data_IF_959610415632
#
_entry.id   IF_959610415632
#
_cell.length_a   1.000
_cell.length_b   1.000
_cell.length_c   1.000
_cell.angle_alpha   90.00
_cell.angle_beta   90.00
_cell.angle_gamma   90.00
#
_symmetry.space_group_name_H-M   'P 1'
#
loop_
_entity.id
_entity.type
_entity.pdbx_description
1 polymer ?
#
# COMPACT_ATOMS: atom_id res chain seq x y z
N UNK A 1 29.71 -15.49 31.01
CA UNK A 1 28.89 -13.99 29.64
C UNK A 1 28.74 -14.30 28.72
N UNK A 2 27.96 -15.45 28.49
CA UNK A 2 27.55 -16.01 27.06
C UNK A 2 26.75 -14.77 25.98
N UNK A 3 28.01 -14.18 25.12
CA UNK A 3 27.64 -13.20 24.31
C UNK A 3 26.27 -13.73 23.68
N UNK A 4 24.94 -12.26 23.53
CA UNK A 4 23.96 -12.67 22.52
C UNK A 4 24.60 -12.81 21.43
N UNK A 5 24.14 -14.02 21.05
CA UNK A 5 24.51 -13.83 19.18
C UNK A 5 23.65 -13.02 18.71
N UNK A 6 23.97 -12.11 18.00
CA UNK A 6 23.37 -10.88 17.08
C UNK A 6 22.30 -11.59 16.23
N UNK A 7 21.08 -10.71 16.56
CA UNK A 7 20.21 -11.17 15.77
C UNK A 7 20.60 -10.91 14.25
N UNK A 8 20.93 -12.01 13.39
CA UNK A 8 21.24 -12.05 11.93
C UNK A 8 19.90 -11.53 11.88
N UNK A 9 19.53 -10.42 11.27
CA UNK A 9 18.36 -9.78 10.63
C UNK A 9 18.90 -10.64 8.67
N UNK A 10 17.76 -11.68 8.90
CA UNK A 10 17.86 -11.58 7.27
C UNK A 10 18.14 -10.85 6.32
N UNK A 11 18.80 -11.36 5.23
CA UNK A 11 19.14 -10.38 3.91
C UNK A 11 17.98 -9.70 3.39
N UNK A 12 16.96 -10.23 3.72
CA UNK A 12 15.55 -9.86 3.35
C UNK A 12 14.94 -8.63 4.14
N UNK A 13 15.19 -8.51 4.97
CA UNK A 13 14.66 -7.92 6.37
C UNK A 13 15.53 -6.58 6.03
N UNK A 14 17.32 -7.09 6.11
CA UNK A 14 17.50 -6.19 6.11
C UNK A 14 17.88 -4.88 4.66
N UNK A 15 17.79 -5.26 3.65
CA UNK A 15 17.38 -4.79 2.85
C UNK A 15 15.47 -3.96 2.55
N UNK A 16 14.60 -4.24 3.40
CA UNK A 16 13.77 -3.69 3.24
C UNK A 16 13.80 -2.11 4.46
N UNK A 17 14.79 -2.27 5.75
CA UNK A 17 15.31 -1.39 6.17
C UNK A 17 15.68 -0.41 5.72
N UNK A 18 16.35 -0.55 4.78
CA UNK A 18 17.56 0.14 4.00
C UNK A 18 16.60 0.81 2.95
N UNK A 19 15.07 0.02 2.06
CA UNK A 19 14.43 1.08 1.53
C UNK A 19 13.76 1.90 2.43
N UNK A 20 13.47 1.60 3.43
CA UNK A 20 12.61 2.75 3.97
C UNK A 20 13.47 3.42 5.01
N UNK A 21 14.68 3.49 5.49
CA UNK A 21 15.59 4.51 5.76
C UNK A 21 15.85 5.40 4.47
N UNK A 22 16.50 5.33 3.24
CA UNK A 22 16.42 6.30 2.12
C UNK A 22 14.97 6.63 1.69
N UNK A 23 13.91 6.53 1.89
CA UNK A 23 12.35 7.02 1.82
C UNK A 23 12.12 7.83 2.78
N UNK A 24 13.07 7.68 3.90
CA UNK A 24 12.50 8.58 5.48
C UNK A 24 13.62 9.71 5.00
N UNK A 25 15.11 9.43 4.89
CA UNK A 25 15.58 10.59 4.47
C UNK A 25 15.71 11.20 2.99
N UNK A 26 14.76 10.93 2.39
CA UNK A 26 14.36 11.95 1.24
C UNK A 26 12.63 12.42 2.12
N UNK A 27 12.21 12.30 2.90
CA UNK A 27 11.55 13.08 2.95
C UNK A 27 11.92 13.57 3.91
N UNK A 28 12.83 13.89 5.24
CA UNK A 28 13.41 15.16 5.68
C UNK A 28 14.03 15.56 5.14
N UNK A 29 14.50 15.55 3.71
CA UNK A 29 15.17 16.72 3.31
C UNK A 29 13.70 17.44 2.52
N UNK A 30 12.96 17.15 2.16
CA UNK A 30 11.44 17.42 1.88
C UNK A 30 11.12 18.20 2.61
N UNK A 31 11.07 18.45 4.16
CA UNK A 31 10.42 19.16 4.99
C UNK A 31 11.55 20.44 5.02
N UNK A 32 12.26 20.92 4.51
CA UNK A 32 13.12 21.87 4.22
C UNK A 32 12.92 22.83 2.99
N UNK A 33 12.27 22.12 2.46
CA UNK A 33 11.76 22.81 1.10
C UNK A 33 11.13 24.11 1.10
N UNK A 34 10.35 24.28 2.29
CA UNK A 34 9.51 25.01 2.35
C UNK A 34 8.32 25.43 1.27
N UNK A 35 7.89 26.43 1.13
CA UNK A 35 6.94 26.83 -0.08
C UNK A 35 6.41 26.66 -1.30
N UNK A 36 7.94 26.31 -1.89
CA UNK A 36 7.87 25.79 -3.13
C UNK A 36 7.46 24.36 -3.01
N UNK A 37 7.27 23.86 -1.87
CA UNK A 37 7.24 21.88 -1.92
C UNK A 37 5.60 21.74 -2.29
N UNK A 38 5.11 20.93 -3.44
CA UNK A 38 3.91 20.26 -3.53
C UNK A 38 3.93 18.85 -3.37
N UNK A 39 2.67 18.49 -3.26
CA UNK A 39 2.35 17.03 -3.45
C UNK A 39 1.74 16.72 -5.14
N UNK A 40 2.62 15.60 -5.19
CA UNK A 40 1.91 14.85 -6.66
C UNK A 40 2.20 13.92 -6.51
N UNK A 41 1.64 12.65 -7.60
CA UNK A 41 1.00 11.63 -7.77
C UNK A 41 2.59 10.67 -7.87
N UNK A 42 3.53 11.32 -8.77
CA UNK A 42 5.19 11.01 -9.22
C UNK A 42 5.75 10.90 -7.82
N UNK A 43 5.95 11.46 -7.11
CA UNK A 43 6.27 12.11 -5.68
C UNK A 43 5.90 10.72 -4.99
N UNK A 44 4.58 10.64 -4.26
CA UNK A 44 3.84 9.72 -3.33
C UNK A 44 4.12 8.61 -4.18
N UNK A 45 4.43 7.89 -5.28
CA UNK A 45 4.52 6.91 -5.80
C UNK A 45 6.22 6.33 -6.23
N UNK A 46 6.97 7.21 -5.86
CA UNK A 46 8.55 7.05 -5.82
C UNK A 46 8.72 6.89 -4.46
N UNK A 47 8.15 7.38 -3.27
CA UNK A 47 8.35 7.21 -2.01
C UNK A 47 7.82 5.75 -1.94
N UNK A 48 6.52 5.14 -2.23
CA UNK A 48 6.29 3.97 -2.36
C UNK A 48 7.12 2.88 -2.64
N UNK A 49 7.72 3.41 -4.36
CA UNK A 49 8.44 2.67 -4.83
C UNK A 49 10.35 2.64 -3.88
N UNK A 50 10.60 3.36 -3.56
CA UNK A 50 11.34 3.27 -2.53
C UNK A 50 11.49 2.22 -1.81
N UNK A 51 10.42 2.44 -1.20
CA UNK A 51 9.75 1.49 0.02
C UNK A 51 9.84 -0.17 -0.61
N UNK A 52 9.23 -0.19 -1.50
CA UNK A 52 9.12 -1.51 -1.75
C UNK A 52 9.64 -2.25 -3.02
N UNK A 53 11.14 -1.45 -3.37
CA UNK A 53 11.63 -1.56 -4.32
C UNK A 53 12.53 -3.62 -4.91
N UNK A 54 12.51 -4.15 -3.65
CA UNK A 54 12.68 -5.52 -3.57
C UNK A 54 11.86 -6.34 -3.72
N UNK A 55 10.50 -5.90 -4.00
CA UNK A 55 9.39 -6.57 -4.19
C UNK A 55 8.83 -6.47 -5.81
N UNK A 56 9.45 -7.04 -6.96
CA UNK A 56 8.80 -6.68 -7.95
C UNK A 56 7.54 -6.59 -8.16
N UNK A 57 7.37 -7.99 -8.09
CA UNK A 57 5.98 -8.91 -8.19
C UNK A 57 5.25 -7.74 -7.39
N UNK A 58 4.80 -6.88 -6.40
CA UNK A 58 3.83 -5.59 -5.82
C UNK A 58 3.82 -4.73 -7.03
N UNK A 59 4.81 -4.26 -8.09
CA UNK A 59 4.49 -2.96 -8.95
C UNK A 59 4.92 -1.65 -8.27
N UNK A 60 6.28 -1.48 -7.60
CA UNK A 60 6.45 -0.61 -6.70
C UNK A 60 6.14 0.72 -7.84
N UNK A 61 5.47 1.56 -6.99
CA UNK A 61 5.14 2.75 -7.07
C UNK A 61 4.08 2.94 -8.20
N UNK A 62 3.29 1.98 -8.70
CA UNK A 62 2.43 1.94 -9.67
C UNK A 62 0.80 1.54 -8.89
N UNK A 63 -0.08 1.93 -9.51
CA UNK A 63 -1.44 2.03 -9.18
C UNK A 63 -2.13 0.35 -9.34
N UNK A 64 -3.04 -0.12 -8.74
CA UNK A 64 -3.22 -1.09 -8.82
C UNK A 64 -4.11 -0.98 -9.97
N UNK A 65 -4.49 -2.58 -10.58
CA UNK A 65 -5.19 -2.64 -11.46
C UNK A 65 -6.25 -3.63 -11.20
N UNK A 66 -6.62 -4.14 -10.11
CA UNK A 66 -7.15 -4.93 -9.56
C UNK A 66 -7.90 -4.56 -8.35
N UNK A 67 -8.78 -5.58 -7.76
CA UNK A 67 -9.50 -5.26 -6.12
C UNK A 67 -8.34 -5.57 -5.20
N UNK A 68 -8.64 -5.26 -4.23
CA UNK A 68 -7.45 -5.21 -2.88
C UNK A 68 -8.59 -5.63 -1.65
N UNK A 69 -8.20 -6.03 -0.94
CA UNK A 69 -9.42 -6.68 0.15
C UNK A 69 -8.35 -7.01 1.74
N UNK A 70 -8.74 -6.27 2.58
CA UNK A 70 -7.86 -6.39 3.73
C UNK A 70 -9.19 -7.16 4.50
N UNK A 71 -8.38 -8.54 5.04
CA UNK A 71 -8.79 -9.83 5.66
C UNK A 71 -8.79 -9.04 7.48
N UNK A 72 -9.82 -9.37 8.49
CA UNK A 72 -9.70 -9.83 9.69
C UNK A 72 -8.42 -10.94 10.22
N UNK A 73 -7.71 -10.48 11.09
CA UNK A 73 -7.17 -11.69 12.09
C UNK A 73 -8.34 -12.54 12.51
N UNK A 74 -9.17 -12.83 12.69
CA UNK A 74 -10.25 -13.70 13.24
C UNK A 74 -11.16 -15.05 12.00
N UNK A 75 -11.29 -14.30 10.98
CA UNK A 75 -11.21 -14.83 10.05
C UNK A 75 -11.06 -14.55 8.40
N UNK A 76 -9.75 -15.06 7.77
CA UNK A 76 -8.82 -14.68 6.80
C UNK A 76 -9.92 -14.68 5.65
N UNK A 77 -11.08 -15.12 5.46
CA UNK A 77 -12.41 -15.81 4.36
C UNK A 77 -12.97 -14.66 4.72
N UNK A 78 -13.07 -13.47 5.48
CA UNK A 78 -13.97 -12.87 5.19
C UNK A 78 -13.27 -11.01 5.11
N UNK A 79 -13.41 -10.15 3.97
CA UNK A 79 -12.97 -9.20 3.91
C UNK A 79 -13.25 -8.29 5.11
N UNK A 80 -12.54 -7.74 6.02
CA UNK A 80 -12.71 -6.86 6.75
C UNK A 80 -12.61 -5.15 6.36
N UNK A 81 -12.42 -5.08 5.08
CA UNK A 81 -12.49 -3.38 4.19
C UNK A 81 -12.41 -4.70 3.07
N UNK A 82 -12.75 -3.94 1.78
CA UNK A 82 -12.90 -3.71 0.84
C UNK A 82 -12.31 -2.19 -0.19
N UNK A 83 -11.07 -2.34 -0.48
CA UNK A 83 -10.85 -1.13 -1.10
C UNK A 83 -11.81 -0.82 -2.35
N UNK A 84 -11.63 0.70 -2.83
CA UNK A 84 -12.83 1.20 -3.85
C UNK A 84 -12.26 0.68 -5.23
N UNK A 85 -13.56 0.95 -6.48
CA UNK A 85 -12.89 -0.21 -7.77
C UNK A 85 -11.65 0.99 -7.88
N UNK A 86 -11.11 -0.07 -8.67
CA UNK A 86 -9.15 0.48 -9.34
C UNK A 86 -9.84 1.00 -10.17
N UNK A 87 -10.66 1.38 -11.18
CA UNK A 87 -10.82 2.54 -12.02
C UNK A 87 -10.91 3.52 -11.21
N UNK A 88 -11.29 3.54 -9.78
CA UNK A 88 -11.64 5.10 -9.25
C UNK A 88 -10.43 5.63 -8.58
N UNK A 89 -9.49 5.15 -8.30
CA UNK A 89 -8.21 4.72 -7.66
C UNK A 89 -7.41 6.25 -8.31
N UNK A 90 -7.08 6.20 -9.65
CA UNK A 90 -6.51 7.52 -10.27
C UNK A 90 -7.28 8.88 -9.63
N UNK A 91 -8.86 8.92 -9.79
CA UNK A 91 -9.16 10.35 -9.37
C UNK A 91 -9.20 10.27 -7.59
N UNK A 92 -9.22 9.35 -6.92
CA UNK A 92 -9.38 9.51 -6.07
C UNK A 92 -8.02 10.11 -5.08
N UNK A 93 -6.62 9.33 -5.80
CA UNK A 93 -5.61 9.75 -5.87
C UNK A 93 -5.36 11.47 -5.89
N UNK A 94 -5.80 11.64 -6.61
CA UNK A 94 -5.79 13.25 -7.44
C UNK A 94 -6.33 14.15 -6.19
N UNK A 95 -7.63 13.67 -5.86
CA UNK A 95 -8.32 14.35 -4.66
C UNK A 95 -7.37 14.24 -3.59
N UNK A 96 -7.01 13.43 -3.35
CA UNK A 96 -6.29 13.64 -1.64
C UNK A 96 -5.03 14.43 -2.06
N UNK A 97 -4.17 14.44 -3.21
CA UNK A 97 -3.36 15.11 -3.35
C UNK A 97 -3.59 16.80 -3.55
N UNK A 98 -4.98 17.10 -4.37
CA UNK A 98 -5.56 18.58 -3.92
C UNK A 98 -5.90 18.59 -2.45
N UNK A 99 -6.01 17.78 -1.91
CA UNK A 99 -6.45 17.85 -0.49
C UNK A 99 -5.24 18.81 0.26
N UNK A 100 -4.38 17.67 0.33
CA UNK A 100 -2.85 17.94 0.56
C UNK A 100 -2.27 18.80 0.17
N UNK A 101 -2.25 19.61 -0.97
CA UNK A 101 -1.94 21.19 -1.11
C UNK A 101 -2.32 22.35 -0.61
N UNK A 102 -4.05 21.97 -0.67
CA UNK A 102 -4.53 23.15 -0.33
C UNK A 102 -5.89 23.04 0.56
N UNK A 103 -6.01 21.83 0.98
CA UNK A 103 -7.09 21.56 2.00
C UNK A 103 -6.67 21.42 3.09
N UNK A 104 -7.50 22.15 4.15
CA UNK A 104 -7.01 22.36 5.98
C UNK A 104 -6.16 22.64 6.51
N UNK A 105 -5.42 23.29 5.84
CA UNK A 105 -3.85 24.29 6.00
C UNK A 105 -3.80 24.81 7.61
N UNK A 106 -4.98 25.12 8.09
CA UNK A 106 -5.30 26.11 9.26
C UNK A 106 -5.39 24.95 10.58
N UNK A 107 -5.60 23.55 10.47
CA UNK A 107 -6.11 22.62 10.83
C UNK A 107 -5.00 21.85 11.67
N UNK A 108 -4.89 21.70 13.01
CA UNK A 108 -3.74 21.34 13.57
C UNK A 108 -2.96 19.76 13.30
N UNK A 109 -1.67 19.95 12.92
CA UNK A 109 -0.93 19.33 11.67
C UNK A 109 -0.31 17.77 12.17
N UNK A 110 -1.07 17.25 13.37
CA UNK A 110 -1.59 16.25 13.90
C UNK A 110 -2.76 15.20 13.39
N UNK A 111 -3.84 16.31 13.46
CA UNK A 111 -5.05 15.80 12.79
C UNK A 111 -4.79 15.75 11.24
N UNK A 112 -4.23 16.78 10.67
CA UNK A 112 -4.21 16.50 9.09
C UNK A 112 -3.33 15.53 8.59
N UNK A 113 -2.14 14.86 9.49
CA UNK A 113 -2.05 13.91 9.39
C UNK A 113 -2.56 12.70 9.30
N UNK A 114 -3.13 12.66 9.99
CA UNK A 114 -3.96 11.11 10.33
C UNK A 114 -4.94 11.28 9.36
N UNK A 115 -5.47 12.03 9.13
CA UNK A 115 -6.94 12.15 7.94
C UNK A 115 -5.87 11.84 6.92
N UNK A 116 -4.66 12.40 6.16
CA UNK A 116 -3.92 11.84 5.19
C UNK A 116 -3.91 10.78 4.98
N UNK A 117 -3.38 10.45 6.32
CA UNK A 117 -2.80 8.56 6.39
C UNK A 117 -4.13 8.26 5.93
N UNK A 118 -5.45 8.55 6.99
CA UNK A 118 -6.48 7.30 7.07
C UNK A 118 -7.32 7.67 5.29
N UNK A 119 -7.05 8.69 4.79
CA UNK A 119 -7.23 8.58 2.92
C UNK A 119 -6.71 7.66 2.69
N UNK A 120 -5.35 7.96 2.32
CA UNK A 120 -4.29 7.02 1.43
C UNK A 120 -4.77 5.41 1.85
N UNK A 121 -4.93 5.01 3.57
CA UNK A 121 -5.13 3.70 3.28
C UNK A 121 -6.55 3.01 3.14
N UNK A 122 -7.96 4.21 2.95
CA UNK A 122 -9.07 3.73 2.56
C UNK A 122 -9.05 3.72 0.75
N UNK A 123 -8.40 4.81 0.22
CA UNK A 123 -7.57 4.38 -1.11
C UNK A 123 -7.27 3.24 -1.74
N UNK A 124 -5.90 2.60 -0.97
CA UNK A 124 -5.36 1.62 -0.61
C UNK A 124 -4.73 1.14 -2.42
N UNK A 125 -4.33 2.33 -2.78
CA UNK A 125 -3.51 2.70 -4.04
C UNK A 125 -3.02 1.45 -4.54
N UNK A 126 -1.94 1.11 -4.31
CA UNK A 126 -1.20 -0.45 -4.24
C UNK A 126 -1.29 -1.53 -4.33
N UNK A 127 -0.42 -2.27 -5.28
CA UNK A 127 -1.35 -3.51 -5.06
C UNK A 127 -0.34 -4.21 -3.76
N UNK A 128 -1.14 -4.97 -2.43
CA UNK A 128 -0.34 -5.07 -1.14
C UNK A 128 -0.82 -6.87 -0.96
N UNK A 129 -0.12 -7.65 -1.59
CA UNK A 129 0.00 -8.98 -0.83
C UNK A 129 -1.48 -9.35 -2.02
N UNK A 130 -1.14 -10.03 -3.34
CA UNK A 130 -2.24 -10.73 -4.11
C UNK A 130 -1.93 -12.14 -3.40
N UNK A 131 -2.39 -12.54 -2.74
CA UNK A 131 -2.73 -13.92 -2.24
C UNK A 131 -3.54 -14.42 -3.69
N UNK A 132 -3.04 -14.90 -4.53
CA UNK A 132 -3.39 -15.77 -5.45
C UNK A 132 -4.60 -17.00 -5.18
N UNK A 133 -5.59 -16.77 -4.39
CA UNK A 133 -6.79 -17.80 -4.25
C UNK A 133 -8.06 -16.76 -4.03
N UNK A 134 -9.11 -17.50 -4.95
CA UNK A 134 -9.12 -18.47 -6.29
C UNK A 134 -10.14 -17.66 -7.09
N UNK A 135 -10.47 -17.85 -8.64
CA UNK A 135 -11.41 -18.55 -9.12
C UNK A 135 -12.16 -19.37 -8.41
N UNK A 136 -12.89 -19.00 -7.78
CA UNK A 136 -14.51 -19.27 -7.13
C UNK A 136 -15.57 -19.00 -8.07
N UNK A 137 -15.47 -19.85 -9.38
CA UNK A 137 -16.18 -19.59 -10.49
C UNK A 137 -15.40 -21.12 -11.49
N UNK A 138 -16.98 -21.37 -11.07
CA UNK A 138 -17.36 -22.72 -12.16
C UNK A 138 -16.21 -23.88 -12.57
N UNK A 139 -16.46 -25.04 -11.69
CA UNK A 139 -16.67 -26.10 -12.60
C UNK A 139 -17.72 -26.88 -12.00
N UNK A 140 -18.44 -27.05 -12.76
CA UNK A 140 -19.53 -27.64 -12.09
C UNK A 140 -19.04 -29.49 -12.17
N UNK A 141 -19.73 -30.25 -11.37
CA UNK A 141 -19.68 -31.49 -11.00
C UNK A 141 -20.70 -31.91 -12.27
N UNK A 142 -20.33 -32.24 -13.20
CA UNK A 142 -21.51 -33.24 -14.22
C UNK A 142 -21.47 -34.53 -13.84
N UNK A 143 -22.14 -35.04 -12.62
CA UNK A 143 -22.02 -36.49 -12.92
C UNK A 143 -22.91 -36.90 -13.95
N UNK A 144 -21.90 -37.64 -14.47
CA UNK A 144 -22.38 -39.26 -15.01
C UNK A 144 -22.87 -40.11 -14.53
N UNK A 145 -23.69 -40.28 -14.49
CA UNK A 145 -24.52 -41.54 -14.30
C UNK A 145 -24.51 -42.60 -15.58
N UNK A 146 -23.90 -43.97 -15.34
CA UNK A 146 -23.88 -45.28 -15.82
C UNK A 146 -25.64 -45.46 -16.32
N UNK A 147 -25.05 -44.88 -17.99
CA UNK A 147 -26.42 -46.02 -18.67
C UNK A 147 -26.04 -47.66 -18.68
N UNK A 148 -27.21 -48.01 -18.21
CA UNK A 148 -27.41 -49.48 -18.20
C UNK A 148 -27.32 -49.89 -19.65
#
# INVERSE_FOLDING_TARGET
MAGEVPLETSDATRRELEGHQRAMTYIQALSDAGEEFGYDLGLINVLHSMIQEHHPNKRPGRLRQGPVHVTSPDDPAVPAYTGPEHGLVPALMQELIQWLNEGDRDSPVHVRASMAHLNLVKIHPWAEHLRLSQNIGGRGRRRMEPRA
#
